data_IF_804042252738
#
_entry.id   IF_804042252738
#
_cell.length_a   1.000
_cell.length_b   1.000
_cell.length_c   1.000
_cell.angle_alpha   90.00
_cell.angle_beta   90.00
_cell.angle_gamma   90.00
#
_symmetry.space_group_name_H-M   'P 1'
#
loop_
_entity.id
_entity.type
_entity.pdbx_description
1 polymer ?
#
# COMPACT_ATOMS: atom_id res chain seq x y z
N UNK A 1 -5.48 -10.34 12.73
CA UNK A 1 -5.33 -11.09 11.52
C UNK A 1 -3.63 -11.48 11.39
N UNK A 2 -3.10 -12.69 10.83
CA UNK A 2 -1.87 -12.85 9.87
C UNK A 2 -1.51 -12.65 8.72
N UNK A 3 -0.88 -11.43 8.40
CA UNK A 3 -0.90 -11.09 6.83
C UNK A 3 0.82 -11.34 6.51
N UNK A 4 0.82 -12.03 5.49
CA UNK A 4 2.52 -12.15 4.82
C UNK A 4 2.28 -10.65 3.69
N UNK A 5 3.27 -10.09 3.45
CA UNK A 5 3.11 -9.00 2.80
C UNK A 5 4.62 -8.89 2.10
N UNK A 6 4.65 -9.28 0.83
CA UNK A 6 5.78 -8.74 0.23
C UNK A 6 5.57 -7.59 -0.30
N UNK A 7 6.45 -6.70 0.27
CA UNK A 7 6.20 -5.51 0.05
C UNK A 7 6.94 -4.36 -1.01
N UNK A 8 7.41 -5.24 -2.06
CA UNK A 8 8.52 -4.69 -2.94
C UNK A 8 8.42 -3.16 -3.49
N UNK A 9 8.84 -2.19 -4.21
CA UNK A 9 8.80 -0.66 -4.40
C UNK A 9 8.37 -0.64 -5.60
N UNK A 10 7.64 -1.99 -6.47
CA UNK A 10 6.48 -2.18 -7.50
C UNK A 10 5.39 -2.22 -7.40
N UNK A 11 4.91 -3.17 -6.55
CA UNK A 11 3.61 -3.99 -6.10
C UNK A 11 4.25 -4.13 -4.55
N UNK A 12 3.11 -3.93 -3.92
CA UNK A 12 2.63 -5.17 -2.54
C UNK A 12 2.02 -5.96 -2.68
N UNK A 13 1.69 -7.21 -2.48
CA UNK A 13 1.40 -8.13 -2.68
C UNK A 13 0.77 -8.69 -1.35
N UNK A 14 0.11 -8.99 -0.65
CA UNK A 14 -0.74 -9.43 0.01
C UNK A 14 -1.02 -11.03 0.54
N UNK A 15 -0.85 -11.52 1.42
CA UNK A 15 -1.20 -13.17 0.99
C UNK A 15 -1.81 -13.57 2.83
N UNK A 16 -2.78 -13.71 2.95
CA UNK A 16 -3.50 -14.42 4.45
C UNK A 16 -4.55 -15.75 4.26
N UNK A 17 -4.71 -16.50 5.44
CA UNK A 17 -5.75 -17.37 5.34
C UNK A 17 -6.67 -16.92 6.20
N UNK A 18 -8.13 -17.51 5.29
CA UNK A 18 -9.31 -17.06 6.09
C UNK A 18 -9.62 -18.59 6.06
N UNK A 19 -10.10 -19.39 7.18
CA UNK A 19 -9.82 -20.66 7.55
C UNK A 19 -9.16 -21.26 7.10
N UNK A 20 -9.24 -22.51 5.45
CA UNK A 20 -7.82 -23.07 4.99
C UNK A 20 -8.00 -22.23 4.29
N UNK A 21 -8.27 -21.72 3.37
CA UNK A 21 -8.71 -21.03 1.88
C UNK A 21 -7.54 -19.76 2.45
N UNK A 22 -6.81 -19.62 1.15
CA UNK A 22 -5.56 -18.86 1.03
C UNK A 22 -6.18 -17.49 -0.46
N UNK A 23 -6.43 -16.49 0.70
CA UNK A 23 -6.64 -14.98 0.04
C UNK A 23 -5.12 -14.56 -0.17
N UNK A 24 -5.55 -13.89 -1.54
CA UNK A 24 -4.06 -12.80 -2.06
C UNK A 24 -4.50 -11.45 -2.53
N UNK A 25 -3.75 -10.73 -2.39
CA UNK A 25 -4.03 -9.53 -3.21
C UNK A 25 -3.05 -8.46 -3.93
N UNK A 26 -2.89 -8.26 -4.96
CA UNK A 26 -1.98 -7.31 -5.26
C UNK A 26 -2.40 -5.36 -5.10
N UNK A 27 -1.34 -4.57 -4.86
CA UNK A 27 -1.86 -3.30 -5.04
C UNK A 27 -0.27 -2.57 -5.65
N UNK A 28 -0.88 -1.45 -6.87
CA UNK A 28 0.46 -0.76 -7.20
C UNK A 28 0.83 0.11 -6.14
N UNK A 29 1.80 0.57 -6.01
CA UNK A 29 2.75 1.41 -5.49
C UNK A 29 2.90 2.53 -6.49
N UNK A 30 1.49 3.75 -6.12
CA UNK A 30 1.71 5.05 -7.00
C UNK A 30 1.44 6.30 -6.48
N UNK A 31 1.89 6.63 -5.01
CA UNK A 31 1.89 7.70 -4.30
C UNK A 31 2.42 8.48 -4.80
N UNK A 32 1.84 10.04 -4.98
CA UNK A 32 2.11 11.70 -5.25
C UNK A 32 1.85 12.02 -3.59
N UNK A 33 2.99 13.29 -3.42
CA UNK A 33 3.06 14.23 -2.80
C UNK A 33 1.71 15.53 -3.02
N UNK A 34 1.49 15.50 -1.52
CA UNK A 34 -0.16 16.41 -1.56
C UNK A 34 -0.92 15.94 -1.54
N UNK A 35 -1.97 16.38 -1.50
CA UNK A 35 -3.47 15.90 -1.54
C UNK A 35 -3.92 15.79 -2.83
N UNK A 36 -4.98 15.03 -3.21
CA UNK A 36 -5.88 15.72 -4.58
C UNK A 36 -7.30 15.95 -4.10
N UNK A 37 -8.12 16.56 -4.57
CA UNK A 37 -10.03 16.59 -4.49
C UNK A 37 -10.34 15.33 -5.09
N UNK A 38 -11.04 14.88 -4.47
CA UNK A 38 -11.86 13.76 -4.73
C UNK A 38 -13.15 14.46 -6.45
N UNK A 39 -12.75 13.68 -7.06
CA UNK A 39 -13.44 13.66 -8.36
C UNK A 39 -14.55 13.04 -8.52
N UNK A 40 -15.82 13.58 -8.87
CA UNK A 40 -17.01 13.34 -8.42
C UNK A 40 -17.81 11.95 -8.50
N UNK A 41 -16.62 10.66 -9.28
CA UNK A 41 -17.41 9.37 -8.93
C UNK A 41 -15.67 8.89 -9.03
N UNK A 42 -14.67 9.29 -8.43
CA UNK A 42 -13.73 8.32 -8.19
C UNK A 42 -13.07 8.31 -6.56
N UNK A 43 -13.12 6.97 -5.65
CA UNK A 43 -13.03 7.17 -4.28
C UNK A 43 -11.16 7.44 -4.70
N UNK A 44 -10.99 8.42 -3.58
CA UNK A 44 -9.98 9.59 -3.85
C UNK A 44 -8.97 8.89 -2.52
N UNK A 45 -7.76 8.45 -2.43
CA UNK A 45 -7.19 8.07 -1.25
C UNK A 45 -6.00 8.83 -1.17
N UNK A 46 -6.49 9.88 0.40
CA UNK A 46 -5.72 11.02 0.52
C UNK A 46 -5.22 10.82 2.04
N UNK A 47 -3.43 10.39 2.41
CA UNK A 47 -2.78 10.02 3.28
C UNK A 47 -2.29 11.24 4.24
N UNK A 48 -1.68 11.04 5.46
CA UNK A 48 -1.05 11.87 5.41
C UNK A 48 0.01 11.26 6.94
N UNK A 49 1.30 11.55 6.64
CA UNK A 49 2.22 11.20 7.57
C UNK A 49 3.25 12.32 7.95
N UNK A 50 3.04 12.53 9.61
CA UNK A 50 3.28 13.31 10.48
C UNK A 50 2.77 14.62 9.59
N UNK A 51 3.16 15.61 9.24
CA UNK A 51 3.13 16.99 8.04
C UNK A 51 2.85 16.78 6.74
N UNK A 52 3.74 15.71 6.08
CA UNK A 52 3.25 15.40 4.67
C UNK A 52 1.99 14.82 4.17
N UNK A 53 1.73 15.17 3.07
CA UNK A 53 0.69 14.61 2.82
C UNK A 53 0.89 13.77 1.35
N UNK A 54 -0.03 12.84 1.72
CA UNK A 54 -0.09 11.88 0.00
C UNK A 54 -1.03 11.73 -0.73
N UNK A 55 -1.28 10.66 -1.99
CA UNK A 55 -2.42 10.97 -2.48
C UNK A 55 -2.31 9.56 -3.43
N UNK A 56 -2.79 8.30 -3.44
CA UNK A 56 -2.76 7.59 -4.40
C UNK A 56 -3.13 7.93 -5.48
N UNK A 57 -2.50 7.35 -6.49
CA UNK A 57 -2.69 7.64 -7.94
C UNK A 57 -3.20 6.72 -8.74
N UNK A 58 -3.66 5.54 -9.04
CA UNK A 58 -3.77 4.68 -10.26
C UNK A 58 -3.33 5.16 -11.55
N UNK A 59 -3.15 5.95 -12.01
CA UNK A 59 -2.70 6.35 -13.24
C UNK A 59 -1.25 6.75 -12.83
N UNK A 60 -0.72 7.45 -12.00
CA UNK A 60 0.48 7.74 -11.96
C UNK A 60 1.68 6.61 -12.37
N UNK A 61 2.37 7.07 -13.67
CA UNK A 61 3.26 6.31 -13.52
C UNK A 61 4.77 6.50 -13.38
N UNK A 62 5.05 6.71 -12.31
CA UNK A 62 5.88 7.05 -11.47
C UNK A 62 6.62 6.18 -10.84
N UNK A 63 6.71 4.52 -11.62
CA UNK A 63 7.13 3.98 -11.17
C UNK A 63 8.04 3.87 -10.39
N UNK A 64 8.62 3.69 -9.07
CA UNK A 64 9.91 3.75 -8.77
C UNK A 64 10.63 2.50 -8.48
N UNK A 65 11.53 2.68 -9.60
CA UNK A 65 13.29 1.76 -9.39
C UNK A 65 12.97 0.87 -8.93
N UNK A 66 13.43 -0.65 -9.12
CA UNK A 66 13.26 -2.02 -8.27
C UNK A 66 14.54 -1.88 -7.71
N UNK A 67 15.58 -0.95 -7.44
CA UNK A 67 16.72 -0.72 -6.84
C UNK A 67 16.40 0.03 -5.81
N UNK A 68 15.12 0.54 -5.12
CA UNK A 68 15.40 1.78 -3.90
C UNK A 68 15.10 1.13 -2.18
N UNK A 69 16.66 0.85 -2.30
CA UNK A 69 16.69 0.40 -0.66
C UNK A 69 15.75 1.39 0.13
N UNK A 70 16.10 2.57 -0.27
CA UNK A 70 15.77 3.86 0.65
C UNK A 70 14.20 3.75 0.97
N UNK A 71 13.24 2.99 -0.23
CA UNK A 71 11.74 3.27 -0.10
C UNK A 71 11.50 1.87 1.12
N UNK A 72 12.31 0.88 1.03
CA UNK A 72 11.84 0.61 2.20
C UNK A 72 11.56 0.85 3.74
N UNK A 73 12.48 1.79 4.13
CA UNK A 73 12.35 2.60 5.09
C UNK A 73 11.56 4.15 5.02
N UNK A 74 11.13 4.43 3.96
CA UNK A 74 10.51 5.39 3.84
C UNK A 74 9.13 5.65 3.79
N UNK A 75 8.15 6.84 3.95
CA UNK A 75 6.99 6.84 4.20
C UNK A 75 6.27 5.94 3.24
N UNK A 76 6.41 6.09 1.97
CA UNK A 76 5.84 5.13 0.80
C UNK A 76 5.44 4.19 1.13
N UNK A 77 6.65 3.09 1.52
CA UNK A 77 6.56 1.94 1.73
C UNK A 77 5.75 2.17 3.06
N UNK A 78 5.21 2.46 4.31
CA UNK A 78 4.50 2.62 4.94
C UNK A 78 2.97 3.03 4.56
N UNK A 79 3.00 3.63 3.21
CA UNK A 79 1.68 4.21 3.04
C UNK A 79 0.95 3.35 1.86
N UNK A 80 2.28 2.46 0.79
CA UNK A 80 1.56 1.27 0.21
C UNK A 80 1.38 0.55 0.84
N UNK A 81 1.85 -0.34 2.16
CA UNK A 81 1.54 -1.39 2.46
C UNK A 81 0.11 -0.82 3.51
N UNK A 82 -0.68 0.31 3.69
CA UNK A 82 -1.35 0.84 4.67
C UNK A 82 -2.51 0.48 3.35
N UNK A 83 -2.58 0.93 2.14
CA UNK A 83 -3.01 1.21 1.37
C UNK A 83 -3.44 0.02 0.76
N UNK A 84 -2.65 -1.39 0.64
CA UNK A 84 -3.25 -2.84 -0.19
C UNK A 84 -4.02 -3.34 1.35
N UNK A 85 -3.52 -3.17 2.56
CA UNK A 85 -4.21 -3.54 3.77
C UNK A 85 -5.78 -3.04 3.32
N UNK A 86 -6.54 -1.72 3.51
CA UNK A 86 -7.46 -1.11 2.80
C UNK A 86 -8.42 -1.47 2.12
N UNK A 87 -7.65 -1.36 1.03
CA UNK A 87 -8.09 -2.33 -0.09
C UNK A 87 -7.66 -3.84 -0.23
N UNK A 88 -7.57 -4.64 0.64
CA UNK A 88 -7.60 -6.00 0.20
C UNK A 88 -8.96 -6.64 0.89
N UNK A 89 -10.18 -5.85 1.38
CA UNK A 89 -10.99 -6.31 1.13
C UNK A 89 -11.66 -6.70 2.93
N UNK A 90 -10.71 -6.66 3.92
CA UNK A 90 -10.20 -7.17 5.11
C UNK A 90 -11.14 -6.04 5.87
N UNK A 91 -12.02 -5.96 7.06
CA UNK A 91 -12.30 -4.61 7.79
C UNK A 91 -11.39 -4.28 8.23
N UNK A 92 -11.44 -3.19 8.35
CA UNK A 92 -10.26 -2.49 9.46
C UNK A 92 -9.94 -2.78 10.59
N UNK A 93 -8.52 -3.27 11.13
CA UNK A 93 -8.47 -4.02 12.57
C UNK A 93 -6.88 -4.16 12.61
N UNK A 94 -6.26 -4.43 13.91
CA UNK A 94 -5.08 -4.40 14.26
C UNK A 94 -4.64 -6.27 13.82
N UNK A 95 -3.19 -5.92 12.76
CA UNK A 95 -2.86 -6.77 12.22
C UNK A 95 -1.31 -7.38 12.65
N UNK A 96 -0.61 -8.81 12.38
CA UNK A 96 0.30 -8.40 12.75
C UNK A 96 0.82 -9.18 11.06
N UNK A 97 1.35 -8.82 11.16
CA UNK A 97 2.59 -8.34 9.48
C UNK A 97 3.46 -8.71 9.26
N UNK A 98 3.95 -9.97 8.60
CA UNK A 98 5.39 -10.15 7.98
C UNK A 98 5.88 -9.50 6.76
N UNK A 99 6.84 -8.92 6.69
CA UNK A 99 7.31 -8.12 5.90
C UNK A 99 8.54 -9.03 4.77
N UNK A 100 8.51 -8.64 3.99
CA UNK A 100 10.28 -8.63 3.20
C UNK A 100 11.05 -7.85 3.51
N UNK A 101 12.73 -7.94 3.30
CA UNK A 101 13.77 -7.26 2.66
C UNK A 101 14.64 -7.90 2.08
N UNK A 102 14.90 -6.76 0.65
CA UNK A 102 16.35 -7.62 -0.54
C UNK A 102 17.76 -7.99 0.35
#
# INVERSE_FOLDING_TARGET
MNIYCDDGSTNVKLAWFEGDELQTRVSANSFRHGWKVAEFSAATFNYQVGTLKYTWDSVSRDAIPTTNVEYQYGDLNLLAVHHALLNSGLEPQPVSLTVTLP
#
